data_IF_395469906775
#
_entry.id   IF_395469906775
#
_cell.length_a   1.000
_cell.length_b   1.000
_cell.length_c   1.000
_cell.angle_alpha   90.00
_cell.angle_beta   90.00
_cell.angle_gamma   90.00
#
_symmetry.space_group_name_H-M   'P 1'
#
loop_
_entity.id
_entity.type
_entity.pdbx_description
1 polymer ?
#
# COMPACT_ATOMS: atom_id res chain seq x y z
N UNK A 1 -9.13 38.06 38.78
CA UNK A 1 -8.23 36.75 38.99
C UNK A 1 -7.87 36.63 37.49
N UNK A 2 -7.54 37.40 36.36
CA UNK A 2 -5.51 37.53 37.10
C UNK A 2 -5.45 36.00 36.88
N UNK A 3 -4.12 35.57 36.24
CA UNK A 3 -3.53 34.54 35.93
C UNK A 3 -3.43 33.12 35.36
N UNK A 4 -3.28 32.84 34.22
CA UNK A 4 -2.08 32.98 33.00
C UNK A 4 -2.46 32.83 31.57
N UNK A 5 -2.23 33.56 30.89
CA UNK A 5 -0.72 34.09 30.07
C UNK A 5 0.01 32.91 29.84
N UNK A 6 -0.22 32.67 28.40
CA UNK A 6 0.28 32.34 27.12
C UNK A 6 1.59 31.19 27.22
N UNK A 7 0.97 29.97 26.87
CA UNK A 7 2.02 29.45 26.05
C UNK A 7 1.87 28.87 24.79
N UNK A 8 2.37 29.31 23.75
CA UNK A 8 2.02 28.77 22.31
C UNK A 8 3.81 28.29 22.05
N UNK A 9 4.26 27.34 21.00
CA UNK A 9 4.14 27.94 20.09
C UNK A 9 3.62 27.60 18.60
N UNK A 10 2.87 28.27 17.49
CA UNK A 10 3.50 28.95 17.03
C UNK A 10 3.77 28.45 15.54
N UNK A 11 3.06 28.49 14.52
CA UNK A 11 3.37 28.71 13.17
C UNK A 11 3.89 26.82 12.27
N UNK A 12 3.26 26.33 11.75
CA UNK A 12 3.09 25.84 10.79
C UNK A 12 2.17 25.42 10.06
N UNK A 13 1.32 26.23 9.53
CA UNK A 13 0.33 26.11 8.17
C UNK A 13 -0.53 26.72 7.94
N UNK A 14 0.13 28.23 7.28
CA UNK A 14 -0.43 29.42 6.58
C UNK A 14 -0.66 29.06 4.84
N UNK A 15 -1.39 27.86 4.47
CA UNK A 15 -1.65 28.04 3.32
C UNK A 15 -3.04 27.22 2.78
N UNK A 16 -4.04 27.55 3.57
CA UNK A 16 -5.27 26.89 3.17
C UNK A 16 -6.50 28.00 3.44
N UNK A 17 -6.48 29.15 4.36
CA UNK A 17 -7.40 29.65 4.22
C UNK A 17 -7.68 30.85 3.02
N UNK A 18 -7.32 30.98 1.55
CA UNK A 18 -7.98 31.69 0.95
C UNK A 18 -9.44 30.71 0.02
N UNK A 19 -9.50 29.41 -0.24
CA UNK A 19 -10.55 29.27 -1.07
C UNK A 19 -11.91 29.15 -0.23
N UNK A 20 -11.70 29.18 1.36
CA UNK A 20 -12.66 28.89 1.99
C UNK A 20 -13.40 30.13 2.56
N UNK A 21 -12.42 31.49 2.71
CA UNK A 21 -12.93 32.47 2.76
C UNK A 21 -13.72 33.21 1.04
N UNK A 22 -13.62 32.40 0.19
CA UNK A 22 -14.21 32.67 -1.68
C UNK A 22 -15.25 32.32 -1.24
N UNK A 23 -15.51 31.03 -0.90
CA UNK A 23 -16.64 29.88 -0.90
C UNK A 23 -17.57 30.55 0.08
N UNK A 24 -17.11 31.25 0.84
CA UNK A 24 -18.18 31.84 2.02
C UNK A 24 -18.47 33.15 2.05
N UNK A 25 -17.87 33.87 0.79
CA UNK A 25 -18.11 35.50 0.37
C UNK A 25 -19.45 35.29 -0.83
N UNK A 26 -19.32 34.00 -1.46
CA UNK A 26 -20.32 33.74 -2.80
C UNK A 26 -21.44 33.55 -1.95
N UNK A 27 -21.93 33.09 -1.07
CA UNK A 27 -22.98 32.79 -0.28
C UNK A 27 -23.88 34.09 0.49
N UNK A 28 -23.01 35.26 0.98
CA UNK A 28 -23.41 36.55 1.45
C UNK A 28 -23.13 37.47 0.64
N UNK A 29 -24.58 38.43 0.27
CA UNK A 29 -24.43 39.67 -0.62
C UNK A 29 -23.50 40.95 0.12
N UNK A 30 -22.91 40.74 1.14
CA UNK A 30 -22.03 41.86 2.26
C UNK A 30 -21.12 42.54 1.84
N UNK A 31 -20.03 42.26 1.09
CA UNK A 31 -19.16 42.73 0.73
C UNK A 31 -18.88 43.71 -0.22
N UNK A 32 -18.63 45.03 -0.12
CA UNK A 32 -18.10 45.86 -1.03
C UNK A 32 -17.23 45.12 -2.45
N UNK A 33 -17.76 45.68 -3.68
CA UNK A 33 -17.17 45.08 -4.81
C UNK A 33 -15.71 45.08 -5.50
N UNK A 34 -14.92 46.43 -4.43
CA UNK A 34 -13.53 46.54 -4.38
C UNK A 34 -12.38 45.77 -3.61
N UNK A 35 -13.51 45.51 -2.62
CA UNK A 35 -12.48 44.25 -1.74
C UNK A 35 -13.31 42.71 -2.70
N UNK A 36 -14.00 42.63 -3.42
CA UNK A 36 -13.63 41.67 -4.29
C UNK A 36 -13.05 41.54 -4.97
N UNK A 37 -12.97 42.69 -5.94
CA UNK A 37 -11.66 42.60 -7.13
C UNK A 37 -10.56 42.52 -6.37
N UNK A 38 -10.14 43.33 -5.14
CA UNK A 38 -8.58 42.98 -4.66
C UNK A 38 -8.67 41.73 -3.90
N UNK A 39 -9.86 40.84 -3.71
CA UNK A 39 -9.56 39.30 -2.81
C UNK A 39 -9.70 38.50 -4.62
N UNK A 40 -9.71 38.98 -5.24
CA UNK A 40 -9.63 38.31 -6.90
C UNK A 40 -8.08 38.47 -7.58
N UNK A 41 -7.77 39.49 -7.06
CA UNK A 41 -6.64 39.91 -7.76
C UNK A 41 -5.38 39.05 -7.04
N UNK A 42 -5.55 39.05 -5.07
CA UNK A 42 -4.32 38.69 -4.67
C UNK A 42 -5.04 36.77 -5.07
N UNK A 43 -6.30 36.44 -5.41
CA UNK A 43 -6.32 34.91 -5.30
C UNK A 43 -5.73 34.55 -6.96
N UNK A 44 -5.93 35.70 -8.00
CA UNK A 44 -5.51 35.49 -9.17
C UNK A 44 -3.99 35.30 -9.34
N UNK A 45 -3.09 36.62 -8.44
CA UNK A 45 -2.07 36.12 -8.14
C UNK A 45 -1.42 35.55 -6.88
N UNK A 46 -1.93 34.86 -6.72
CA UNK A 46 -1.41 33.54 -5.34
C UNK A 46 -1.86 32.57 -6.32
N UNK A 47 -2.69 32.40 -7.18
CA UNK A 47 -2.80 31.11 -8.65
C UNK A 47 -1.38 31.54 -9.58
N UNK A 48 -1.24 32.34 -10.16
CA UNK A 48 -0.31 33.17 -10.57
C UNK A 48 1.45 32.51 -10.06
N UNK A 49 1.60 32.84 -8.69
CA UNK A 49 2.51 32.97 -7.90
C UNK A 49 2.48 30.89 -7.56
N UNK A 50 1.53 30.11 -7.62
CA UNK A 50 2.04 28.63 -7.25
C UNK A 50 1.81 28.15 -8.91
N UNK A 51 1.39 29.24 -9.70
CA UNK A 51 2.15 28.56 -11.42
C UNK A 51 3.62 29.08 -11.00
N UNK A 52 4.46 28.48 -10.40
CA UNK A 52 6.30 27.82 -10.61
C UNK A 52 5.89 27.08 -11.56
N UNK A 53 7.17 28.36 -12.45
CA UNK A 53 6.99 27.44 -13.82
C UNK A 53 7.32 26.27 -13.98
N UNK A 54 6.38 25.21 -13.82
CA UNK A 54 6.31 23.77 -13.49
C UNK A 54 7.08 23.07 -15.26
N UNK A 55 7.79 23.72 -15.92
CA UNK A 55 8.52 23.41 -17.45
C UNK A 55 9.55 22.35 -16.72
N UNK A 56 9.29 21.51 -17.59
CA UNK A 56 10.13 20.46 -17.65
C UNK A 56 11.99 20.52 -17.36
N UNK A 57 12.44 20.40 -16.43
CA UNK A 57 13.72 20.97 -16.56
C UNK A 57 14.75 20.36 -16.88
N UNK A 58 15.41 20.29 -17.58
CA UNK A 58 16.63 19.96 -18.75
C UNK A 58 18.10 20.73 -17.64
N UNK A 59 19.21 19.54 -17.88
CA UNK A 59 20.38 19.50 -17.17
C UNK A 59 21.27 18.90 -18.13
N UNK A 60 22.53 19.39 -18.53
CA UNK A 60 23.02 19.28 -18.86
C UNK A 60 24.17 18.76 -18.28
N UNK A 61 24.82 17.44 -18.66
CA UNK A 61 25.65 17.12 -17.59
C UNK A 61 27.49 17.81 -18.11
N UNK A 62 27.93 18.05 -17.07
CA UNK A 62 29.68 18.74 -17.72
C UNK A 62 30.29 17.37 -17.15
N UNK A 63 30.56 16.80 -15.97
CA UNK A 63 30.92 15.54 -15.70
C UNK A 63 30.92 14.61 -14.76
N UNK A 64 31.49 13.37 -14.58
CA UNK A 64 31.27 12.92 -13.49
C UNK A 64 30.80 13.15 -12.19
N UNK A 65 31.49 13.86 -11.80
CA UNK A 65 31.06 14.81 -10.00
C UNK A 65 29.46 15.60 -10.22
N UNK A 66 29.28 16.19 -10.86
CA UNK A 66 28.15 16.93 -11.32
C UNK A 66 27.05 15.56 -11.71
N UNK A 67 27.27 14.74 -12.54
CA UNK A 67 26.25 13.83 -12.90
C UNK A 67 26.00 13.21 -11.75
N UNK A 68 27.17 12.44 -10.35
CA UNK A 68 26.62 12.01 -9.71
C UNK A 68 25.92 13.14 -8.44
N UNK A 69 26.34 13.83 -8.14
CA UNK A 69 25.39 14.89 -7.31
C UNK A 69 23.74 14.89 -8.20
N UNK A 70 23.65 15.20 -9.40
CA UNK A 70 22.51 15.33 -9.77
C UNK A 70 21.53 13.95 -9.61
N UNK A 71 22.14 12.60 -9.87
CA UNK A 71 21.57 11.73 -9.05
C UNK A 71 21.29 11.40 -7.81
N UNK A 72 21.94 11.82 -6.84
CA UNK A 72 21.90 12.07 -5.98
C UNK A 72 19.99 12.71 -5.66
N UNK A 73 20.44 13.40 -6.26
CA UNK A 73 18.97 14.25 -6.37
C UNK A 73 17.46 13.20 -6.11
N UNK A 74 17.67 12.15 -6.84
CA UNK A 74 16.78 11.12 -7.12
C UNK A 74 15.81 10.69 -6.24
N UNK A 75 16.30 10.79 -4.71
CA UNK A 75 16.19 10.90 -3.74
C UNK A 75 14.50 11.05 -3.47
N UNK A 76 14.42 12.44 -4.17
CA UNK A 76 13.48 13.77 -4.14
C UNK A 76 11.92 13.64 -5.25
N UNK A 77 12.74 12.96 -6.68
CA UNK A 77 12.47 13.31 -7.44
C UNK A 77 12.81 12.32 -8.79
N UNK A 78 12.50 11.69 -9.92
CA UNK A 78 12.84 10.60 -11.07
C UNK A 78 13.99 11.98 -11.98
N UNK A 79 14.97 11.04 -12.11
CA UNK A 79 16.33 11.51 -12.99
C UNK A 79 16.05 10.95 -13.79
N UNK A 80 15.43 11.20 -14.94
CA UNK A 80 15.37 10.67 -16.60
C UNK A 80 17.20 11.13 -17.18
N UNK A 81 18.20 10.41 -16.76
CA UNK A 81 19.34 10.20 -18.07
C UNK A 81 18.85 9.64 -19.20
N UNK A 82 18.93 11.08 -20.14
CA UNK A 82 19.03 10.83 -21.55
C UNK A 82 20.59 10.97 -22.08
N UNK A 83 20.80 9.57 -22.93
CA UNK A 83 21.77 9.87 -23.37
C UNK A 83 21.75 10.20 -25.24
N UNK A 84 22.92 11.27 -26.24
CA UNK A 84 22.25 11.42 -26.94
C UNK A 84 23.82 11.53 -27.87
N UNK A 85 23.92 11.46 -29.57
CA UNK A 85 24.84 11.84 -30.45
C UNK A 85 24.24 13.01 -30.73
N UNK A 86 25.00 14.24 -30.82
CA UNK A 86 24.75 15.53 -31.65
C UNK A 86 24.06 15.91 -32.98
N UNK A 87 24.82 14.61 -33.51
CA UNK A 87 24.64 14.48 -34.94
C UNK A 87 23.56 13.38 -35.68
N UNK A 88 22.89 12.90 -34.70
CA UNK A 88 21.92 11.64 -34.78
C UNK A 88 21.00 12.38 -35.13
N UNK A 89 20.20 12.27 -36.55
CA UNK A 89 18.76 12.53 -36.50
C UNK A 89 17.27 11.58 -35.73
N UNK A 90 18.20 10.17 -35.39
CA UNK A 90 17.45 9.46 -34.15
C UNK A 90 17.42 9.79 -32.95
N UNK A 91 18.25 10.15 -32.54
CA UNK A 91 18.42 11.26 -31.32
C UNK A 91 17.39 12.26 -31.18
N UNK A 92 17.61 12.82 -32.31
CA UNK A 92 16.42 14.52 -32.22
C UNK A 92 15.22 13.70 -32.27
N UNK A 93 14.56 12.86 -32.88
CA UNK A 93 13.18 12.68 -33.11
C UNK A 93 13.01 11.69 -31.76
N UNK A 94 13.22 11.24 -31.40
CA UNK A 94 13.29 10.60 -29.64
C UNK A 94 13.35 11.51 -28.84
N UNK A 95 14.67 12.42 -28.75
CA UNK A 95 14.00 13.39 -28.13
C UNK A 95 12.88 14.39 -27.55
N UNK A 96 12.22 14.63 -28.97
CA UNK A 96 11.18 15.15 -29.01
C UNK A 96 9.91 14.46 -28.50
N UNK A 97 9.75 13.22 -28.42
CA UNK A 97 8.82 12.26 -28.53
C UNK A 97 9.33 12.06 -26.61
N UNK A 98 10.41 12.28 -26.02
CA UNK A 98 10.46 11.70 -25.00
C UNK A 98 10.09 13.22 -23.89
N UNK A 99 10.44 14.05 -24.53
CA UNK A 99 10.20 15.67 -24.18
C UNK A 99 8.71 15.71 -23.62
N UNK A 100 8.03 15.49 -24.76
CA UNK A 100 6.39 15.29 -25.01
C UNK A 100 5.71 14.70 -24.01
N UNK A 101 6.25 13.31 -23.70
CA UNK A 101 5.49 12.26 -22.57
C UNK A 101 6.37 12.36 -21.37
N UNK A 102 7.36 13.41 -20.91
CA UNK A 102 8.22 13.60 -19.66
C UNK A 102 6.90 14.63 -19.21
N UNK A 103 6.94 16.18 -20.05
CA UNK A 103 5.80 17.26 -19.82
C UNK A 103 4.64 17.06 -18.62
N UNK A 104 4.26 16.06 -18.64
CA UNK A 104 3.32 15.84 -17.65
C UNK A 104 3.75 15.29 -16.37
N UNK A 105 5.10 15.04 -15.92
CA UNK A 105 5.24 15.02 -15.12
C UNK A 105 6.61 15.53 -14.58
N UNK A 106 6.81 16.98 -15.15
CA UNK A 106 7.57 18.42 -14.45
C UNK A 106 7.62 18.38 -13.10
N UNK A 107 6.79 18.10 -12.23
CA UNK A 107 6.47 18.57 -10.79
C UNK A 107 7.59 17.71 -10.41
N UNK A 108 7.40 16.65 -11.18
CA UNK A 108 8.55 15.56 -9.83
C UNK A 108 9.65 14.57 -10.94
N UNK A 109 9.98 15.31 -12.13
CA UNK A 109 11.02 14.83 -12.84
C UNK A 109 12.01 16.01 -13.19
N UNK A 110 13.01 15.66 -13.75
CA UNK A 110 13.98 16.26 -14.63
C UNK A 110 14.90 15.35 -15.37
N UNK A 111 15.44 15.78 -16.76
CA UNK A 111 16.14 15.37 -17.92
C UNK A 111 17.78 16.35 -17.66
N UNK A 112 17.91 14.54 -17.51
CA UNK A 112 19.59 15.04 -17.43
C UNK A 112 20.06 14.42 -18.88
N UNK A 113 20.70 15.61 -19.52
CA UNK A 113 21.29 15.04 -20.88
C UNK A 113 22.56 15.22 -20.71
N UNK A 114 23.29 13.64 -21.71
CA UNK A 114 24.48 13.67 -21.60
C UNK A 114 24.47 13.38 -23.18
N UNK A 115 25.79 14.35 -23.39
CA UNK A 115 26.27 14.04 -24.92
C UNK A 115 27.44 13.13 -24.99
N UNK A 116 26.93 11.87 -25.56
CA UNK A 116 28.57 10.63 -25.56
C UNK A 116 29.56 11.03 -25.94
N UNK A 117 29.96 12.29 -27.22
CA UNK A 117 30.73 12.36 -28.20
C UNK A 117 31.83 13.21 -26.78
N UNK A 118 31.33 14.27 -25.97
CA UNK A 118 32.05 14.86 -24.77
C UNK A 118 32.10 14.44 -23.35
N UNK A 119 31.27 12.70 -23.06
CA UNK A 119 31.32 12.36 -21.94
C UNK A 119 31.94 10.77 -21.91
N UNK A 120 32.74 10.23 -22.68
CA UNK A 120 32.80 9.05 -23.06
C UNK A 120 33.10 8.20 -22.13
N UNK A 121 34.13 8.23 -20.50
CA UNK A 121 34.54 7.73 -19.49
C UNK A 121 32.65 7.56 -18.73
N UNK A 122 31.98 8.41 -18.60
CA UNK A 122 30.88 8.20 -18.51
C UNK A 122 29.74 7.16 -18.83
N UNK A 123 29.67 7.39 -20.03
CA UNK A 123 28.95 6.47 -21.08
C UNK A 123 29.89 4.97 -20.76
N UNK A 124 31.05 4.75 -20.60
CA UNK A 124 31.60 3.81 -20.34
C UNK A 124 31.32 2.98 -18.66
N UNK A 125 31.54 4.19 -17.51
CA UNK A 125 30.86 3.86 -16.41
C UNK A 125 29.77 3.61 -16.54
N UNK A 126 28.57 3.91 -17.18
CA UNK A 126 26.83 3.15 -17.24
C UNK A 126 27.10 2.23 -18.06
N UNK A 127 28.07 1.77 -19.08
CA UNK A 127 27.86 0.45 -19.45
C UNK A 127 26.52 0.83 -20.76
N UNK A 128 26.72 1.59 -21.44
CA UNK A 128 25.77 2.35 -22.07
C UNK A 128 26.13 1.96 -23.89
N UNK A 129 25.67 1.28 -24.15
CA UNK A 129 26.32 0.45 -25.43
C UNK A 129 26.01 1.05 -26.75
N UNK A 130 24.54 2.26 -26.79
CA UNK A 130 23.54 2.21 -27.88
C UNK A 130 23.00 3.38 -27.34
N UNK A 131 22.75 4.71 -28.51
CA UNK A 131 21.47 5.60 -28.45
C UNK A 131 21.15 5.63 -29.50
N UNK A 132 19.88 6.94 -29.30
CA UNK A 132 18.90 7.04 -28.01
C UNK A 132 18.83 6.09 -26.96
N UNK A 133 19.27 6.53 -25.47
CA UNK A 133 19.53 5.83 -24.44
C UNK A 133 18.46 6.58 -23.31
N UNK A 134 17.30 6.39 -22.72
CA UNK A 134 17.11 7.15 -22.02
C UNK A 134 16.86 6.20 -20.36
N UNK A 135 17.11 6.05 -19.22
CA UNK A 135 17.43 5.63 -18.42
C UNK A 135 16.24 6.67 -16.91
N UNK A 136 15.65 5.56 -16.18
CA UNK A 136 14.86 6.31 -15.15
C UNK A 136 15.83 5.74 -14.05
N UNK A 137 16.19 6.75 -12.84
CA UNK A 137 16.66 6.66 -11.40
C UNK A 137 16.00 6.69 -10.69
N UNK A 138 15.99 6.66 -9.83
CA UNK A 138 15.45 6.84 -8.17
C UNK A 138 15.68 6.28 -6.98
N UNK A 139 15.95 6.97 -6.21
CA UNK A 139 16.46 6.51 -4.47
C UNK A 139 18.08 6.04 -4.80
N UNK A 140 18.68 6.44 -6.14
CA UNK A 140 20.01 6.47 -6.30
C UNK A 140 20.60 4.89 -6.99
N UNK A 141 19.83 4.38 -7.41
CA UNK A 141 19.70 3.65 -8.73
C UNK A 141 18.96 3.69 -9.99
N UNK A 142 19.59 3.23 -11.08
CA UNK A 142 18.32 2.69 -12.23
C UNK A 142 17.66 1.72 -12.04
N UNK A 143 16.21 2.08 -12.23
CA UNK A 143 15.27 1.38 -12.04
C UNK A 143 14.80 0.82 -13.35
N UNK A 144 14.70 1.28 -14.54
CA UNK A 144 15.02 0.58 -16.01
C UNK A 144 15.19 2.01 -16.61
N UNK A 145 15.59 1.05 -17.65
CA UNK A 145 16.11 2.07 -19.60
C UNK A 145 15.56 1.78 -20.15
N UNK A 146 14.94 2.50 -21.50
CA UNK A 146 14.96 2.37 -22.75
C UNK A 146 15.78 2.39 -23.84
N UNK A 147 16.50 0.88 -24.34
CA UNK A 147 17.39 0.95 -25.21
C UNK A 147 16.49 0.72 -26.65
N UNK A 148 17.56 1.40 -27.80
CA UNK A 148 16.96 1.26 -29.66
C UNK A 148 16.30 0.26 -29.42
N UNK A 149 15.26 0.05 -30.51
CA UNK A 149 14.38 -0.86 -30.63
C UNK A 149 13.56 -1.50 -29.29
N UNK A 150 13.30 -1.02 -28.40
CA UNK A 150 12.51 -1.83 -27.16
C UNK A 150 10.95 -0.38 -27.24
N UNK A 151 10.62 -1.48 -26.20
CA UNK A 151 9.07 -0.63 -26.46
C UNK A 151 9.49 0.87 -25.45
N UNK A 152 9.24 2.05 -26.33
CA UNK A 152 8.87 2.76 -25.23
C UNK A 152 7.52 3.20 -24.03
N UNK A 153 6.30 2.47 -24.44
CA UNK A 153 5.81 2.07 -23.25
C UNK A 153 5.87 1.43 -22.55
N UNK A 154 6.27 0.54 -22.24
CA UNK A 154 7.05 -0.16 -21.11
C UNK A 154 7.63 0.82 -20.17
N UNK A 155 8.31 1.47 -20.90
CA UNK A 155 9.38 2.48 -20.51
C UNK A 155 8.46 3.42 -19.26
N UNK A 156 8.05 4.38 -20.18
CA UNK A 156 7.03 5.67 -19.82
C UNK A 156 5.94 4.66 -18.76
N UNK A 157 5.45 3.74 -18.31
CA UNK A 157 4.69 2.67 -17.51
C UNK A 157 5.38 2.89 -16.16
N UNK A 158 6.55 2.56 -16.02
CA UNK A 158 7.22 2.62 -15.26
C UNK A 158 7.69 4.48 -14.69
N UNK A 159 7.90 4.95 -15.51
CA UNK A 159 7.88 6.64 -14.97
C UNK A 159 6.53 7.12 -14.02
N UNK A 160 5.31 6.36 -14.58
CA UNK A 160 4.06 7.07 -14.25
C UNK A 160 3.98 6.46 -12.62
N UNK A 161 4.68 4.95 -12.59
CA UNK A 161 4.47 4.56 -11.34
C UNK A 161 4.97 5.00 -10.38
N UNK A 162 6.81 5.43 -10.43
CA UNK A 162 7.25 6.33 -9.62
C UNK A 162 6.78 7.48 -9.76
N UNK A 163 6.17 8.10 -10.56
CA UNK A 163 5.75 9.67 -10.80
C UNK A 163 4.68 9.43 -9.41
N UNK A 164 3.76 8.60 -9.70
CA UNK A 164 2.42 8.16 -8.27
C UNK A 164 2.85 8.19 -6.94
N UNK A 165 4.14 7.13 -7.14
CA UNK A 165 4.93 7.21 -5.39
C UNK A 165 5.53 8.77 -4.83
N UNK A 166 5.79 9.51 -5.75
CA UNK A 166 6.42 10.65 -5.45
C UNK A 166 5.43 12.36 -5.22
N UNK A 167 4.18 11.69 -6.15
CA UNK A 167 2.88 12.29 -5.56
C UNK A 167 2.47 12.32 -4.51
N UNK A 168 2.72 10.99 -3.94
CA UNK A 168 1.71 10.29 -3.04
C UNK A 168 0.10 9.80 -3.19
N UNK A 169 0.22 9.50 -5.01
CA UNK A 169 -1.23 9.61 -5.26
C UNK A 169 -1.18 7.39 -5.60
N UNK A 170 -1.81 7.11 -4.47
CA UNK A 170 -2.29 5.37 -4.29
C UNK A 170 -1.16 4.28 -3.72
N UNK A 171 -0.26 5.37 -3.28
CA UNK A 171 1.08 4.77 -2.29
C UNK A 171 0.33 3.32 -1.42
N UNK A 172 -0.80 3.85 -0.60
CA UNK A 172 -1.56 3.01 -0.27
C UNK A 172 -2.18 1.64 -1.13
N UNK A 173 -2.68 1.96 -1.93
CA UNK A 173 -2.99 0.68 -2.65
C UNK A 173 -2.23 0.31 -3.25
N UNK A 174 -1.12 0.39 -4.16
CA UNK A 174 0.51 -0.23 -4.39
C UNK A 174 0.74 -0.93 -2.91
N UNK A 175 0.83 -0.65 -2.02
CA UNK A 175 1.46 -1.39 -1.31
C UNK A 175 0.39 -2.44 -0.89
N UNK A 176 -0.82 -2.37 -0.56
CA UNK A 176 -2.08 -3.08 -0.60
C UNK A 176 -2.16 -4.36 -1.27
N UNK A 177 -1.65 -3.98 -2.81
CA UNK A 177 -1.61 -4.69 -3.67
C UNK A 177 -0.44 -5.75 -3.37
N UNK A 178 0.68 -5.55 -3.10
CA UNK A 178 2.14 -5.57 -2.82
C UNK A 178 2.19 -7.08 -2.00
N UNK A 179 1.24 -6.49 -0.95
CA UNK A 179 0.84 -7.33 0.59
C UNK A 179 -0.02 -8.52 0.13
N UNK A 180 -1.07 -8.38 -1.11
CA UNK A 180 -1.69 -9.56 -1.47
C UNK A 180 -1.15 -10.69 -2.33
N UNK A 181 -0.50 -10.13 -3.17
CA UNK A 181 0.76 -10.87 -3.95
C UNK A 181 1.81 -11.57 -3.12
N UNK A 182 2.42 -10.90 -2.00
CA UNK A 182 3.04 -11.38 -1.27
C UNK A 182 2.66 -12.54 -0.13
N UNK A 183 1.30 -12.32 0.39
CA UNK A 183 0.16 -13.20 0.92
C UNK A 183 -0.50 -14.38 -0.05
N UNK A 184 -0.64 -13.99 -1.23
CA UNK A 184 -0.51 -15.04 -2.15
C UNK A 184 0.38 -16.12 -2.88
N UNK A 185 1.48 -15.73 -2.74
CA UNK A 185 2.68 -15.93 -2.95
C UNK A 185 3.35 -17.02 -1.58
N UNK A 186 2.73 -16.97 -0.60
CA UNK A 186 2.88 -17.36 0.93
C UNK A 186 3.92 -17.16 1.39
N UNK A 187 5.00 -15.66 1.34
CA UNK A 187 5.89 -15.43 1.17
C UNK A 187 5.81 -14.16 2.51
N UNK A 188 6.01 -14.82 4.10
CA UNK A 188 5.25 -14.65 5.01
C UNK A 188 6.59 -13.51 5.57
N UNK A 189 8.21 -13.72 5.27
CA UNK A 189 9.34 -13.45 5.64
C UNK A 189 8.73 -11.50 5.20
N UNK A 190 8.82 -11.61 3.78
CA UNK A 190 8.69 -10.06 3.22
C UNK A 190 7.11 -9.79 3.39
N UNK A 191 6.43 -9.85 3.61
CA UNK A 191 4.78 -9.63 4.10
C UNK A 191 4.68 -8.44 5.36
N UNK A 192 5.64 -9.59 6.46
CA UNK A 192 6.11 -9.19 7.85
C UNK A 192 7.17 -7.70 7.80
N UNK A 193 7.64 -7.65 7.01
CA UNK A 193 8.54 -6.65 6.75
C UNK A 193 8.18 -5.27 6.37
N UNK A 194 7.41 -6.07 4.65
CA UNK A 194 6.39 -4.69 4.22
C UNK A 194 5.05 -4.21 5.24
N UNK A 195 4.96 -4.97 5.76
CA UNK A 195 3.81 -4.76 6.90
C UNK A 195 4.48 -3.56 7.70
N UNK A 196 5.24 -4.42 8.79
CA UNK A 196 5.97 -3.73 9.38
C UNK A 196 6.53 -1.99 9.17
N UNK A 197 7.15 -2.07 7.85
CA UNK A 197 7.47 -0.34 7.47
C UNK A 197 6.33 0.16 7.40
N UNK A 198 5.27 -0.24 6.70
CA UNK A 198 3.70 0.26 6.28
C UNK A 198 2.91 1.16 7.52
N UNK A 199 3.47 0.26 8.94
CA UNK A 199 2.89 0.66 9.94
C UNK A 199 3.93 1.37 10.76
N UNK A 200 4.65 1.74 10.47
CA UNK A 200 5.89 2.73 10.83
C UNK A 200 5.63 4.42 10.73
N UNK A 201 5.08 3.77 8.93
CA UNK A 201 4.88 5.20 8.41
C UNK A 201 3.56 5.97 8.67
N UNK A 202 4.07 7.71 9.32
CA UNK A 202 3.18 8.36 9.13
C UNK A 202 2.44 9.08 8.06
N UNK A 203 2.64 8.91 6.74
CA UNK A 203 2.26 9.52 5.92
C UNK A 203 1.05 8.61 5.40
N UNK A 204 0.91 7.08 5.76
CA UNK A 204 0.07 6.63 4.90
C UNK A 204 -0.63 5.33 6.21
N UNK A 205 -1.11 6.66 6.83
CA UNK A 205 -2.12 6.16 8.31
C UNK A 205 -3.09 5.25 7.79
N UNK A 206 -3.80 6.66 7.19
CA UNK A 206 -5.18 5.92 6.87
C UNK A 206 -5.04 4.51 6.51
N UNK A 207 -4.34 3.53 5.71
CA UNK A 207 -4.88 2.03 5.67
C UNK A 207 -3.91 1.31 6.80
N UNK A 208 -3.68 2.22 7.78
CA UNK A 208 -2.77 1.27 9.21
C UNK A 208 -3.79 -0.09 9.42
N UNK A 209 -5.36 -0.14 9.52
CA UNK A 209 -6.47 -0.61 9.67
C UNK A 209 -6.18 -2.27 9.00
N UNK A 210 -5.72 -1.77 7.90
CA UNK A 210 -5.96 -3.00 6.38
C UNK A 210 -4.10 -3.20 6.39
N UNK A 211 -2.93 -3.06 6.92
CA UNK A 211 -1.72 -3.43 6.69
C UNK A 211 -1.72 -4.25 8.41
N UNK A 212 -2.52 -3.80 9.44
CA UNK A 212 -2.40 -4.51 10.73
C UNK A 212 -2.92 -5.46 10.44
N UNK A 213 -4.18 -6.12 9.58
CA UNK A 213 -4.44 -7.23 9.52
C UNK A 213 -4.13 -7.88 7.96
N UNK A 214 -2.89 -7.85 7.21
CA UNK A 214 -2.17 -8.01 6.17
C UNK A 214 -0.76 -8.90 7.21
N UNK A 215 -0.32 -7.89 8.44
CA UNK A 215 0.31 -8.62 9.46
C UNK A 215 -0.08 -9.81 10.16
N UNK A 216 -1.79 -9.68 10.49
CA UNK A 216 -2.19 -11.21 11.14
C UNK A 216 -2.18 -12.04 10.13
N UNK A 217 -2.67 -11.81 8.51
CA UNK A 217 -2.03 -12.98 7.95
C UNK A 217 -1.01 -13.35 7.54
N UNK A 218 0.15 -12.95 7.71
CA UNK A 218 1.54 -13.06 7.61
C UNK A 218 1.51 -14.20 9.24
N UNK A 219 1.20 -13.58 9.91
CA UNK A 219 1.55 -14.78 11.26
C UNK A 219 0.31 -16.14 11.01
N UNK A 220 -1.08 -15.92 10.31
CA UNK A 220 -1.73 -17.02 9.88
C UNK A 220 -0.52 -17.94 8.97
N UNK A 221 0.01 -17.39 8.18
CA UNK A 221 1.04 -18.25 6.97
C UNK A 221 1.94 -18.61 7.87
N UNK A 222 2.19 -18.20 8.89
CA UNK A 222 3.28 -19.06 10.09
C UNK A 222 2.44 -20.30 11.31
N UNK A 223 1.61 -19.70 11.07
CA UNK A 223 0.86 -20.84 11.74
C UNK A 223 0.67 -20.43 13.36
N UNK A 224 1.47 -19.10 13.55
CA UNK A 224 1.59 -18.88 15.53
C UNK A 224 0.44 -17.65 15.76
N UNK A 225 -0.61 -18.57 16.55
CA UNK A 225 -1.75 -18.56 16.76
C UNK A 225 -1.87 -17.01 18.07
N UNK A 226 -1.02 -17.29 18.22
CA UNK A 226 -0.86 -16.25 19.57
C UNK A 226 -0.38 -14.69 19.27
N UNK A 227 0.40 -14.95 18.02
CA UNK A 227 0.58 -13.59 17.38
C UNK A 227 -0.32 -12.74 16.34
N UNK A 228 -1.34 -13.78 15.84
CA UNK A 228 -2.73 -13.68 15.28
C UNK A 228 -3.66 -13.02 16.41
N UNK A 229 -3.52 -13.50 17.25
CA UNK A 229 -4.37 -13.47 18.26
C UNK A 229 -4.45 -11.89 18.54
N UNK A 230 -2.75 -11.42 19.08
CA UNK A 230 -2.83 -10.39 19.88
C UNK A 230 -2.54 -8.78 18.41
N UNK A 231 -2.58 -9.19 17.35
CA UNK A 231 -2.74 -8.43 16.55
C UNK A 231 -4.15 -8.06 16.29
N UNK A 232 -5.00 -8.79 16.42
CA UNK A 232 -6.45 -9.10 16.33
C UNK A 232 -6.85 -7.88 17.46
N UNK A 233 -6.60 -8.27 18.64
CA UNK A 233 -6.64 -7.38 19.76
C UNK A 233 -6.14 -6.18 19.81
N UNK A 234 -5.22 -5.98 19.29
CA UNK A 234 -4.43 -4.94 18.66
C UNK A 234 -5.58 -4.14 17.70
N UNK A 235 -6.02 -4.52 17.06
CA UNK A 235 -6.74 -4.06 16.15
C UNK A 235 -8.14 -3.55 16.67
N UNK A 236 -8.95 -4.79 17.43
CA UNK A 236 -10.12 -4.57 18.17
C UNK A 236 -9.87 -3.12 19.05
N UNK A 237 -8.66 -2.71 19.62
CA UNK A 237 -8.52 -1.55 20.72
C UNK A 237 -8.51 -0.57 19.65
N UNK A 238 -7.74 -0.14 18.54
CA UNK A 238 -6.92 1.17 17.97
C UNK A 238 -7.79 1.32 16.49
N UNK A 239 -8.53 0.11 16.18
CA UNK A 239 -9.03 0.59 14.64
C UNK A 239 -10.46 0.14 14.64
N UNK A 240 -11.42 -0.23 15.95
CA UNK A 240 -12.54 -0.54 16.00
C UNK A 240 -13.87 0.27 15.22
N UNK A 241 -13.15 1.66 14.92
CA UNK A 241 -13.95 2.24 14.21
C UNK A 241 -14.17 1.85 12.78
N UNK A 242 -13.08 1.54 12.12
CA UNK A 242 -12.37 1.34 10.75
C UNK A 242 -13.64 0.45 10.31
N UNK A 243 -14.06 -0.33 11.33
CA UNK A 243 -15.11 -1.46 10.85
C UNK A 243 -16.64 -0.87 10.69
N UNK A 244 -16.54 0.47 10.85
CA UNK A 244 -17.92 1.28 9.47
C UNK A 244 -17.66 1.04 8.02
N UNK A 245 -16.20 0.88 7.60
CA UNK A 245 -16.02 0.55 6.53
C UNK A 245 -16.01 -0.88 5.97
N UNK A 246 -17.21 -0.99 4.82
CA UNK A 246 -17.16 -1.96 4.50
C UNK A 246 -16.27 -2.95 3.89
N UNK A 247 -15.14 -2.75 3.11
CA UNK A 247 -14.06 -3.46 3.03
C UNK A 247 -13.50 -3.70 4.02
N UNK A 248 -12.89 -3.03 4.92
CA UNK A 248 -12.24 -3.13 5.82
C UNK A 248 -13.49 -4.05 6.65
N UNK A 249 -14.41 -3.78 6.72
CA UNK A 249 -15.06 -4.71 7.99
C UNK A 249 -14.66 -6.67 7.12
N UNK A 250 -15.24 -6.60 5.81
CA UNK A 250 -14.87 -7.88 5.23
C UNK A 250 -13.29 -8.45 5.08
N UNK A 251 -12.53 -7.04 5.35
CA UNK A 251 -11.16 -8.01 5.10
C UNK A 251 -11.10 -8.38 6.52
N UNK A 252 -11.38 -7.62 7.53
CA UNK A 252 -11.28 -8.03 9.13
C UNK A 252 -11.82 -9.85 9.28
N UNK A 253 -13.57 -9.80 8.73
CA UNK A 253 -13.68 -11.34 8.83
C UNK A 253 -12.89 -12.15 8.44
N UNK A 254 -12.69 -11.75 7.21
CA UNK A 254 -11.76 -13.14 6.49
C UNK A 254 -10.28 -13.41 7.38
N UNK A 255 -9.68 -12.04 8.00
CA UNK A 255 -8.55 -12.76 8.94
C UNK A 255 -9.12 -13.31 10.18
N UNK A 256 -10.03 -13.17 10.50
CA UNK A 256 -10.74 -14.06 11.48
C UNK A 256 -11.18 -15.70 11.46
N UNK A 257 -11.62 -15.42 10.60
CA UNK A 257 -11.96 -17.12 9.72
C UNK A 257 -10.88 -17.78 9.37
N UNK A 258 -9.86 -17.02 8.95
CA UNK A 258 -8.24 -17.60 9.01
C UNK A 258 -8.06 -18.08 10.37
N UNK A 259 -7.90 -16.96 11.13
CA UNK A 259 -7.11 -17.60 12.84
C UNK A 259 -8.09 -18.72 13.21
N UNK A 260 -9.54 -18.78 13.13
CA UNK A 260 -10.24 -19.86 13.83
C UNK A 260 -9.73 -21.45 13.11
N UNK A 261 -9.48 -21.23 11.79
CA UNK A 261 -9.04 -22.57 11.01
C UNK A 261 -7.34 -22.68 11.80
N UNK A 262 -6.93 -21.69 11.74
CA UNK A 262 -5.37 -22.19 12.52
C UNK A 262 -5.14 -22.44 13.63
N UNK A 263 -6.87 -22.02 14.67
CA UNK A 263 -7.31 -22.14 16.01
C UNK A 263 -7.53 -24.00 16.24
N UNK A 264 -8.24 -24.32 15.39
CA UNK A 264 -8.85 -25.58 15.28
C UNK A 264 -8.38 -26.20 14.76
N UNK A 265 -7.05 -26.33 13.42
CA UNK A 265 -5.96 -27.40 13.30
C UNK A 265 -4.67 -27.38 14.60
N UNK A 266 -4.55 -26.19 15.68
CA UNK A 266 -3.57 -26.45 16.47
C UNK A 266 -4.14 -27.48 17.67
N UNK A 267 -5.85 -27.55 17.93
CA UNK A 267 -6.57 -27.96 18.96
C UNK A 267 -6.46 -29.53 18.57
N UNK A 268 -6.14 -29.91 17.09
CA UNK A 268 -6.33 -31.16 16.69
C UNK A 268 -5.21 -32.35 17.17
N UNK A 269 -5.60 -32.57 18.28
CA UNK A 269 -5.08 -33.99 18.42
C UNK A 269 -4.49 -35.50 17.88
N UNK A 270 -3.08 -35.79 17.89
CA UNK A 270 -3.41 -37.54 17.28
C UNK A 270 -4.80 -38.17 17.50
N UNK A 271 -5.11 -38.03 18.68
CA UNK A 271 -6.49 -38.61 18.90
C UNK A 271 -7.38 -38.32 18.49
N UNK A 272 -7.56 -37.65 18.47
CA UNK A 272 -9.06 -36.42 17.74
C UNK A 272 -9.00 -37.02 16.41
N UNK A 273 -7.53 -37.08 15.49
CA UNK A 273 -7.69 -37.35 13.88
C UNK A 273 -8.13 -38.71 14.05
N UNK A 274 -7.54 -39.41 14.95
CA UNK A 274 -7.87 -41.29 14.37
C UNK A 274 -9.28 -41.46 14.89
N UNK A 275 -9.62 -40.44 16.09
CA UNK A 275 -11.47 -40.33 15.85
C UNK A 275 -12.20 -39.83 14.60
N UNK A 276 -12.06 -38.75 14.37
CA UNK A 276 -12.46 -37.94 12.95
C UNK A 276 -12.07 -38.98 11.91
N UNK A 277 -10.75 -39.97 12.00
CA UNK A 277 -10.95 -40.84 10.38
C UNK A 277 -12.23 -42.34 10.66
N UNK A 278 -11.86 -42.40 12.20
CA UNK A 278 -12.81 -43.50 11.90
C UNK A 278 -14.46 -43.08 12.26
N UNK A 279 -15.21 -41.84 12.35
CA UNK A 279 -16.44 -41.04 11.64
C UNK A 279 -16.80 -41.17 10.33
N UNK A 280 -15.56 -41.24 9.56
CA UNK A 280 -15.49 -40.88 8.17
C UNK A 280 -16.19 -41.98 8.12
N UNK A 281 -15.48 -43.60 8.41
CA UNK A 281 -16.27 -44.51 7.93
C UNK A 281 -17.44 -45.33 8.82
N UNK A 282 -17.71 -44.37 9.77
CA UNK A 282 -19.22 -44.88 10.17
C UNK A 282 -19.61 -43.48 11.30
N UNK A 283 -20.45 -43.12 10.02
CA UNK A 283 -20.88 -41.41 10.79
C UNK A 283 -22.01 -41.78 11.31
N UNK A 284 -22.52 -42.65 11.81
CA UNK A 284 -23.84 -42.63 12.51
C UNK A 284 -23.30 -43.59 14.01
N UNK A 285 -22.05 -43.46 14.13
CA UNK A 285 -21.34 -43.84 15.68
C UNK A 285 -21.29 -42.99 16.84
N UNK A 286 -22.39 -42.83 17.50
CA UNK A 286 -22.42 -42.23 18.60
C UNK A 286 -21.30 -42.09 20.14
N UNK A 287 -21.14 -43.54 19.97
CA UNK A 287 -19.70 -43.83 20.68
C UNK A 287 -18.32 -42.60 20.04
N UNK A 288 -18.42 -42.76 19.18
CA UNK A 288 -17.33 -42.35 18.72
C UNK A 288 -17.46 -40.42 18.58
N UNK A 289 -18.79 -40.42 18.42
CA UNK A 289 -18.79 -38.73 18.66
C UNK A 289 -18.95 -38.74 20.31
N UNK A 290 -19.14 -39.21 21.14
CA UNK A 290 -18.60 -38.85 22.90
C UNK A 290 -17.13 -38.88 22.73
N UNK A 291 -16.30 -40.06 22.05
CA UNK A 291 -15.16 -40.04 22.50
C UNK A 291 -14.72 -38.82 22.11
N UNK A 292 -14.69 -38.62 20.61
CA UNK A 292 -14.86 -36.73 20.64
C UNK A 292 -14.97 -35.69 20.88
N UNK A 293 -16.12 -35.61 21.75
CA UNK A 293 -16.38 -34.68 22.89
C UNK A 293 -15.43 -34.48 23.99
N UNK A 294 -15.03 -35.69 24.43
CA UNK A 294 -13.76 -36.15 25.81
C UNK A 294 -12.69 -35.69 25.06
N UNK A 295 -12.05 -36.19 23.81
CA UNK A 295 -10.66 -35.56 23.77
C UNK A 295 -10.72 -34.37 22.99
N UNK A 296 -11.64 -33.59 22.96
CA UNK A 296 -11.84 -32.19 22.61
C UNK A 296 -11.65 -31.36 23.84
N UNK A 297 -12.56 -31.95 25.06
CA UNK A 297 -12.04 -31.76 26.54
C UNK A 297 -10.69 -31.77 27.23
N UNK A 298 -10.23 -33.10 26.48
CA UNK A 298 -8.86 -32.98 27.17
C UNK A 298 -7.81 -31.73 26.98
N UNK A 299 -8.29 -31.81 25.62
CA UNK A 299 -7.19 -31.14 24.59
C UNK A 299 -7.89 -29.33 25.55
N UNK A 300 -8.22 -29.14 25.79
CA UNK A 300 -9.43 -27.73 25.88
C UNK A 300 -10.05 -26.91 25.27
N UNK A 301 -10.08 -28.09 24.10
CA UNK A 301 -10.93 -27.37 22.89
C UNK A 301 -12.69 -27.35 23.32
N UNK A 302 -13.33 -26.78 24.69
CA UNK A 302 -14.26 -26.61 24.64
C UNK A 302 -15.46 -26.18 24.10
N UNK A 303 -15.31 -25.10 22.46
CA UNK A 303 -16.12 -25.29 21.46
C UNK A 303 -16.58 -26.37 20.83
N UNK A 304 -15.46 -27.13 20.18
CA UNK A 304 -15.57 -28.05 19.58
C UNK A 304 -16.49 -29.52 20.20
N UNK A 305 -16.07 -29.49 21.72
CA UNK A 305 -16.51 -30.79 22.83
C UNK A 305 -18.18 -30.65 22.78
N UNK A 306 -18.12 -28.94 23.19
CA UNK A 306 -20.23 -28.50 22.71
C UNK A 306 -21.21 -28.60 21.83
N UNK A 307 -20.24 -28.29 21.06
CA UNK A 307 -20.96 -28.43 19.90
C UNK A 307 -20.82 -30.21 19.24
N UNK A 308 -19.73 -30.98 19.71
CA UNK A 308 -20.28 -32.66 18.97
C UNK A 308 -21.09 -33.11 20.32
N UNK A 309 -21.16 -32.37 21.56
CA UNK A 309 -22.04 -32.97 22.35
C UNK A 309 -23.81 -32.59 21.98
N UNK A 310 -23.75 -31.32 21.70
CA UNK A 310 -25.34 -30.54 20.96
C UNK A 310 -25.37 -31.22 20.00
N UNK A 311 -24.34 -31.69 18.92
CA UNK A 311 -24.73 -32.91 17.71
C UNK A 311 -25.32 -34.14 18.44
N UNK A 312 -24.76 -34.68 19.55
CA UNK A 312 -25.40 -36.27 19.78
C UNK A 312 -26.46 -35.93 20.52
N UNK A 313 -27.10 -35.02 21.18
CA UNK A 313 -28.37 -34.14 22.02
C UNK A 313 -29.70 -33.99 20.99
N UNK A 314 -28.95 -33.34 19.71
CA UNK A 314 -30.31 -33.40 18.59
C UNK A 314 -30.33 -34.60 18.15
N UNK A 315 -29.42 -35.39 17.70
CA UNK A 315 -29.52 -36.93 16.92
C UNK A 315 -30.33 -37.70 18.02
N UNK A 316 -30.30 -37.98 19.59
CA UNK A 316 -30.85 -38.23 19.88
C UNK A 316 -32.73 -37.75 19.82
N UNK A 317 -32.54 -36.82 19.94
CA UNK A 317 -33.96 -35.81 20.44
C UNK A 317 -34.78 -36.25 18.75
N UNK A 318 -34.18 -36.56 17.90
CA UNK A 318 -34.92 -36.94 16.07
C UNK A 318 -35.36 -38.14 16.15
N UNK A 319 -34.71 -39.12 16.86
CA UNK A 319 -34.99 -40.43 16.92
C UNK A 319 -35.69 -40.69 17.92
N UNK A 320 -35.91 -40.28 19.13
CA UNK A 320 -37.09 -40.32 19.72
C UNK A 320 -38.57 -39.90 19.14
N UNK A 321 -38.52 -38.77 18.45
CA UNK A 321 -39.53 -38.25 17.62
C UNK A 321 -39.84 -38.92 16.76
N UNK A 322 -39.19 -39.66 15.87
CA UNK A 322 -39.51 -40.69 14.85
C UNK A 322 -40.13 -41.88 15.57
N UNK A 323 -39.63 -41.79 16.69
CA UNK A 323 -40.03 -43.53 17.29
C UNK A 323 -41.65 -43.30 18.05
N UNK A 324 -41.98 -42.11 18.01
CA UNK A 324 -43.57 -41.41 18.64
C UNK A 324 -44.15 -41.41 17.71
N UNK A 325 -43.82 -41.30 16.22
CA UNK A 325 -44.55 -40.84 15.33
C UNK A 325 -45.18 -42.60 14.85
N UNK A 326 -44.03 -43.16 14.72
CA UNK A 326 -44.62 -44.85 14.26
C UNK A 326 -45.41 -45.70 15.35
N UNK A 327 -45.17 -45.29 16.61
CA UNK A 327 -46.48 -45.94 17.65
C UNK A 327 -47.60 -44.95 17.75
#
# INVERSE_FOLDING_TARGET
>A
MIRKLFRTPIFRRAKFYTPALYIYSQQNSKFPDESMNKLKNQAQQFNDDIAVDNKLQHVEVIDTDHFSQLVQESDQKIIIVYCFASRSLECKNFKEVLIKNMEQYSDVSTIINIDIDKHPNLITQLQINSVPFAGAVYNNQFVDGYFQNEKFDGFMAIVEQISRILRGENVEEIILEQMAQLFQSRNHQRLLTLTTEALASENIKKDHPKYLLFKALAYVLMEDLNKIQETIDLFDKEYKVDLEDMDTKKFYKFVKEQCNVIKELSSLTPEIKRILERLNDNPQDKDLYFDLAMEALNAKNYEKAIQTLLHIVKWIKIGLTERLKKN
#
